data_IF_419500631578
#
_entry.id   IF_419500631578
#
_cell.length_a   1.000
_cell.length_b   1.000
_cell.length_c   1.000
_cell.angle_alpha   90.00
_cell.angle_beta   90.00
_cell.angle_gamma   90.00
#
_symmetry.space_group_name_H-M   'P 1'
#
loop_
_entity.id
_entity.type
_entity.pdbx_description
1 polymer ?
#
# COMPACT_ATOMS: atom_id res chain seq x y z
N UNK A 1 -1.94 -39.24 2.98
CA UNK A 1 -1.62 -37.85 2.41
C UNK A 1 -2.63 -37.40 2.16
N UNK A 2 -3.06 -36.17 3.15
CA UNK A 2 -3.88 -35.33 3.06
C UNK A 2 -3.44 -34.26 2.42
N UNK A 3 -3.80 -33.65 0.98
CA UNK A 3 -3.00 -33.04 0.36
C UNK A 3 -3.44 -31.02 0.57
N UNK A 4 -2.09 -31.03 0.98
CA UNK A 4 -2.28 -29.47 1.41
C UNK A 4 -3.00 -28.64 0.90
N UNK A 5 -4.02 -29.01 -0.25
CA UNK A 5 -5.05 -28.41 -0.59
C UNK A 5 -6.02 -28.04 0.27
N UNK A 6 -6.58 -29.26 0.75
CA UNK A 6 -7.62 -29.05 1.75
C UNK A 6 -7.00 -28.15 3.22
N UNK A 7 -5.95 -27.91 3.47
CA UNK A 7 -5.69 -27.39 4.67
C UNK A 7 -5.62 -25.72 4.12
N UNK A 8 -5.43 -25.53 2.69
CA UNK A 8 -5.14 -24.29 1.97
C UNK A 8 -6.75 -22.71 2.21
N UNK A 9 -7.76 -24.28 1.50
CA UNK A 9 -8.97 -24.03 1.28
C UNK A 9 -9.93 -23.63 2.78
N UNK A 10 -8.80 -24.65 3.51
CA UNK A 10 -9.90 -24.16 5.44
C UNK A 10 -9.76 -22.79 5.76
N UNK A 11 -8.34 -22.49 5.83
CA UNK A 11 -7.42 -21.69 6.34
C UNK A 11 -8.21 -20.29 5.50
N UNK A 12 -8.50 -20.67 4.62
CA UNK A 12 -8.63 -19.46 3.22
C UNK A 12 -10.20 -19.05 3.84
N UNK A 13 -11.22 -20.54 4.09
CA UNK A 13 -12.38 -19.98 4.45
C UNK A 13 -12.66 -19.37 6.14
N UNK A 14 -11.86 -20.16 6.99
CA UNK A 14 -11.79 -19.32 8.19
C UNK A 14 -11.28 -17.98 8.50
N UNK A 15 -10.90 -17.56 7.41
CA UNK A 15 -10.45 -16.11 7.44
C UNK A 15 -11.18 -15.52 6.67
N UNK A 16 -12.18 -15.97 5.47
CA UNK A 16 -13.54 -15.21 5.42
C UNK A 16 -14.68 -14.93 6.31
N UNK A 17 -14.59 -15.73 7.19
CA UNK A 17 -15.97 -15.42 8.75
C UNK A 17 -15.30 -14.67 9.04
N UNK A 18 -14.02 -13.96 9.60
CA UNK A 18 -13.90 -13.24 10.88
C UNK A 18 -13.79 -11.55 10.24
N UNK A 19 -13.47 -11.49 8.87
CA UNK A 19 -12.96 -10.46 8.21
C UNK A 19 -13.64 -10.26 7.06
N UNK A 20 -14.47 -8.96 7.47
CA UNK A 20 -15.19 -8.14 6.03
C UNK A 20 -14.70 -8.85 4.93
N UNK A 21 -14.56 -9.53 3.58
CA UNK A 21 -14.66 -9.88 2.34
C UNK A 21 -13.87 -9.35 1.88
N UNK A 22 -12.48 -9.65 2.00
CA UNK A 22 -11.33 -9.40 1.32
C UNK A 22 -10.84 -10.53 0.33
N UNK A 23 -11.65 -11.15 -0.68
CA UNK A 23 -10.14 -12.54 -1.11
C UNK A 23 -8.91 -11.62 -1.54
N UNK A 24 -8.41 -12.12 -0.76
CA UNK A 24 -6.84 -11.46 -0.77
C UNK A 24 -6.29 -12.88 -1.10
N UNK A 25 -5.70 -12.98 -2.33
CA UNK A 25 -5.11 -14.29 -2.73
C UNK A 25 -3.75 -14.14 -2.00
N UNK A 26 -3.31 -15.21 -1.19
CA UNK A 26 -1.75 -15.20 -0.49
C UNK A 26 -1.08 -16.47 -0.92
N UNK A 27 0.32 -16.47 -0.75
CA UNK A 27 1.35 -17.46 -1.30
C UNK A 27 1.60 -17.69 0.38
N UNK A 28 2.65 -18.82 0.40
CA UNK A 28 3.66 -19.13 1.83
C UNK A 28 4.75 -19.12 1.40
N UNK A 29 5.57 -18.12 1.69
CA UNK A 29 7.04 -18.34 1.53
C UNK A 29 8.03 -18.96 2.78
N UNK A 30 9.02 -19.53 2.19
CA UNK A 30 9.85 -19.97 3.33
C UNK A 30 10.86 -18.44 3.39
N UNK A 31 10.82 -18.02 4.53
CA UNK A 31 12.01 -16.54 4.62
C UNK A 31 12.98 -17.18 5.69
N UNK A 32 14.13 -17.00 5.69
CA UNK A 32 15.46 -16.90 7.17
C UNK A 32 15.18 -15.32 7.41
N UNK A 33 15.81 -15.72 8.65
CA UNK A 33 16.09 -14.35 9.69
C UNK A 33 17.40 -13.66 8.44
N UNK A 34 17.27 -12.37 8.44
CA UNK A 34 18.68 -11.61 7.71
C UNK A 34 19.58 -11.58 8.32
N UNK A 35 18.96 -11.54 9.89
CA UNK A 35 20.21 -10.96 11.38
C UNK A 35 20.76 -12.04 11.46
N UNK A 36 20.40 -13.41 11.07
CA UNK A 36 20.82 -14.92 11.99
C UNK A 36 20.35 -15.68 10.70
N UNK A 37 21.66 -16.52 9.52
CA UNK A 37 21.53 -17.37 9.03
C UNK A 37 20.79 -18.49 9.67
N UNK A 38 21.62 -19.22 10.34
CA UNK A 38 21.31 -19.91 11.27
C UNK A 38 20.03 -20.91 11.80
N UNK A 39 19.36 -19.66 12.08
CA UNK A 39 17.50 -19.66 12.32
C UNK A 39 17.00 -20.25 11.19
N UNK A 40 16.51 -20.73 11.67
CA UNK A 40 15.33 -22.24 10.93
C UNK A 40 14.54 -21.23 10.01
N UNK A 41 14.44 -21.61 8.42
CA UNK A 41 13.56 -20.61 7.98
C UNK A 41 12.36 -20.80 8.32
N UNK A 42 11.22 -19.73 8.64
CA UNK A 42 9.67 -19.88 8.79
C UNK A 42 8.91 -19.30 7.41
N UNK A 43 7.73 -20.27 7.67
CA UNK A 43 6.63 -20.16 6.46
C UNK A 43 5.39 -18.37 6.94
N UNK A 44 5.99 -17.77 5.70
CA UNK A 44 5.32 -16.72 6.20
C UNK A 44 4.22 -16.28 4.67
N UNK A 45 3.09 -15.63 5.09
CA UNK A 45 2.13 -15.15 3.64
C UNK A 45 2.60 -13.90 3.44
N UNK A 46 2.45 -14.05 1.84
CA UNK A 46 2.85 -12.89 0.56
C UNK A 46 1.66 -12.67 -0.09
N UNK A 47 1.43 -11.51 -0.02
CA UNK A 47 0.37 -11.22 -0.69
C UNK A 47 0.76 -11.52 -2.13
N UNK A 48 -0.49 -11.55 -3.28
CA UNK A 48 -0.57 -12.07 -4.30
C UNK A 48 -1.75 -10.58 -5.25
N UNK A 49 -0.73 -10.10 -6.19
CA UNK A 49 -1.22 -9.44 -6.98
C UNK A 49 -2.02 -9.90 -8.13
N UNK A 50 -3.17 -9.97 -8.46
CA UNK A 50 -4.27 -10.80 -9.82
C UNK A 50 -3.66 -10.12 -10.77
N UNK A 51 -4.17 -8.55 -10.55
CA UNK A 51 -3.98 -7.97 -11.63
C UNK A 51 -3.75 -6.49 -11.22
N UNK A 52 -3.46 -5.80 -12.42
CA UNK A 52 -3.55 -4.00 -12.00
C UNK A 52 -4.49 -3.40 -12.67
N UNK A 53 -5.07 -2.96 -11.87
CA UNK A 53 -6.49 -2.17 -12.14
C UNK A 53 -6.12 -0.59 -12.95
N UNK A 54 -5.90 0.05 -14.04
CA UNK A 54 -5.60 0.81 -14.77
C UNK A 54 -6.53 2.16 -14.53
N UNK A 55 -6.05 3.39 -14.70
CA UNK A 55 -6.51 4.59 -14.54
C UNK A 55 -8.10 4.57 -15.34
N UNK A 56 -7.51 4.41 -16.61
CA UNK A 56 -8.77 3.96 -17.81
C UNK A 56 -9.94 3.17 -17.38
N UNK A 57 -9.61 2.05 -16.61
CA UNK A 57 -10.60 1.22 -16.36
C UNK A 57 -11.16 1.64 -14.66
N UNK A 58 -10.50 1.87 -14.00
CA UNK A 58 -11.32 2.74 -12.89
C UNK A 58 -12.06 3.77 -13.06
N UNK A 59 -11.77 4.80 -14.29
CA UNK A 59 -12.43 6.26 -14.90
C UNK A 59 -14.00 5.59 -15.43
N UNK A 60 -13.86 4.02 -16.07
CA UNK A 60 -14.90 3.57 -17.04
C UNK A 60 -15.54 3.04 -15.49
N UNK A 61 -15.20 2.30 -14.68
CA UNK A 61 -15.96 2.32 -13.40
C UNK A 61 -17.24 3.21 -12.64
N UNK A 62 -16.06 4.45 -12.21
CA UNK A 62 -16.35 5.25 -11.76
C UNK A 62 -17.75 5.93 -12.71
N UNK A 63 -17.68 6.72 -13.81
CA UNK A 63 -18.52 6.79 -14.93
C UNK A 63 -19.74 6.17 -14.55
N UNK A 64 -19.74 4.69 -14.69
CA UNK A 64 -21.13 3.65 -14.57
C UNK A 64 -21.25 3.71 -13.34
N UNK A 65 -20.73 3.84 -12.44
CA UNK A 65 -21.72 4.84 -11.12
C UNK A 65 -22.31 6.12 -10.85
N UNK A 66 -21.65 7.25 -11.40
CA UNK A 66 -22.12 8.52 -11.76
C UNK A 66 -22.96 8.78 -13.10
N UNK A 67 -23.00 10.21 -12.62
CA UNK A 67 -24.11 11.34 -14.09
C UNK A 67 -22.35 11.90 -15.20
N UNK A 68 -21.20 11.54 -14.47
CA UNK A 68 -20.12 11.91 -15.16
C UNK A 68 -19.69 11.09 -15.69
N UNK A 69 -19.08 11.94 -17.46
CA UNK A 69 -18.73 11.52 -18.41
C UNK A 69 -17.28 10.33 -18.04
N UNK A 70 -16.52 9.80 -18.74
CA UNK A 70 -15.62 9.14 -18.67
C UNK A 70 -14.38 10.02 -18.68
N UNK A 71 -14.12 10.82 -19.55
CA UNK A 71 -13.60 11.94 -19.68
C UNK A 71 -13.30 12.79 -18.52
N UNK A 72 -14.81 13.40 -18.22
CA UNK A 72 -15.03 13.94 -16.46
C UNK A 72 -14.24 13.77 -15.62
N UNK A 73 -14.29 12.05 -15.42
CA UNK A 73 -13.77 11.27 -14.64
C UNK A 73 -12.77 11.43 -14.65
N UNK A 74 -11.77 11.23 -15.15
CA UNK A 74 -10.64 11.21 -15.59
C UNK A 74 -9.57 12.50 -15.54
N UNK A 75 -10.15 13.20 -16.23
CA UNK A 75 -9.73 14.53 -15.72
C UNK A 75 -10.00 14.98 -14.35
N UNK A 76 -11.10 15.16 -13.63
CA UNK A 76 -11.16 15.28 -12.29
C UNK A 76 -10.04 14.28 -11.24
N UNK A 77 -9.85 13.23 -11.87
CA UNK A 77 -8.91 12.25 -10.97
C UNK A 77 -7.45 12.75 -11.34
N UNK A 78 -6.93 13.10 -12.38
CA UNK A 78 -5.66 13.81 -12.94
C UNK A 78 -5.63 14.93 -12.04
N UNK A 79 -6.56 16.10 -12.13
CA UNK A 79 -6.43 17.41 -10.94
C UNK A 79 -6.58 16.65 -9.51
N UNK A 80 -6.93 16.13 -9.57
CA UNK A 80 -6.82 15.30 -7.59
C UNK A 80 -5.51 15.20 -7.23
N UNK A 81 -4.52 14.19 -8.16
CA UNK A 81 -3.52 13.58 -8.10
C UNK A 81 -2.33 14.50 -8.16
N UNK A 82 -2.68 15.87 -8.91
CA UNK A 82 -1.91 17.14 -9.21
C UNK A 82 -1.61 17.95 -8.32
N UNK A 83 -3.27 18.39 -7.40
CA UNK A 83 -3.32 19.03 -6.26
C UNK A 83 -2.23 18.38 -4.50
N UNK A 84 -2.60 17.00 -4.92
CA UNK A 84 -2.40 15.97 -3.56
C UNK A 84 -0.57 15.67 -3.78
N UNK A 85 0.07 16.22 -4.80
CA UNK A 85 1.50 15.99 -4.97
C UNK A 85 2.18 17.47 -4.99
N UNK A 86 1.45 18.45 -5.31
CA UNK A 86 1.59 19.70 -4.85
C UNK A 86 1.72 20.16 -3.27
N UNK A 87 0.39 19.90 -2.72
CA UNK A 87 0.63 19.75 -1.14
C UNK A 87 1.24 19.10 -0.47
N UNK A 88 1.71 17.56 -1.08
CA UNK A 88 2.63 16.96 -0.38
C UNK A 88 3.88 17.45 -0.07
N UNK A 89 4.52 18.15 -1.27
CA UNK A 89 5.40 18.90 -1.50
C UNK A 89 5.69 20.24 -0.81
N UNK A 90 4.65 20.35 -0.45
CA UNK A 90 4.56 21.74 0.18
C UNK A 90 4.58 21.32 1.86
N UNK A 91 4.64 20.02 2.08
CA UNK A 91 4.97 19.31 3.98
C UNK A 91 3.49 18.94 3.97
N UNK A 92 2.48 19.45 3.18
CA UNK A 92 1.25 19.13 4.22
C UNK A 92 0.72 17.49 3.96
N UNK A 93 0.37 17.11 4.79
CA UNK A 93 -0.77 15.76 5.10
C UNK A 93 -1.99 15.81 4.33
N UNK A 94 -2.17 14.82 3.03
CA UNK A 94 -3.68 15.17 2.61
C UNK A 94 -4.16 14.17 3.21
N UNK A 95 -5.22 14.07 3.99
CA UNK A 95 -6.28 13.56 3.82
C UNK A 95 -7.52 13.01 3.18
N UNK A 96 -7.22 11.65 2.60
CA UNK A 96 -8.29 11.03 1.35
C UNK A 96 -9.46 10.22 1.95
N UNK A 97 -10.06 11.02 2.95
CA UNK A 97 -11.18 10.40 3.63
C UNK A 97 -10.59 8.78 3.78
N UNK A 98 -11.95 8.07 3.59
CA UNK A 98 -12.22 6.77 4.26
C UNK A 98 -11.21 5.83 3.76
N UNK A 99 -10.40 5.81 2.79
CA UNK A 99 -8.99 5.60 2.18
C UNK A 99 -7.86 5.51 3.17
N UNK A 100 -7.57 6.62 3.74
CA UNK A 100 -6.73 7.17 4.81
C UNK A 100 -5.96 8.39 4.23
N UNK A 101 -4.30 8.41 4.50
CA UNK A 101 -3.56 9.91 4.63
C UNK A 101 -2.60 9.82 4.11
N UNK A 102 -2.17 10.42 3.01
CA UNK A 102 -0.72 10.57 2.70
C UNK A 102 0.04 11.27 3.49
N UNK A 103 1.39 10.84 3.59
CA UNK A 103 2.36 12.27 3.95
C UNK A 103 3.99 11.65 3.40
N UNK A 104 4.69 12.83 3.55
CA UNK A 104 6.16 12.56 2.85
C UNK A 104 6.82 12.03 4.21
N UNK A 105 7.85 11.36 4.21
CA UNK A 105 8.80 10.68 5.05
C UNK A 105 10.21 10.95 4.38
N UNK A 106 11.15 11.89 5.66
CA UNK A 106 12.21 11.47 5.30
C UNK A 106 13.52 10.25 5.46
N UNK A 107 14.36 10.21 4.65
CA UNK A 107 15.29 9.16 5.51
C UNK A 107 16.70 9.97 5.32
N UNK A 108 17.24 9.59 6.71
CA UNK A 108 18.64 10.54 6.80
C UNK A 108 19.62 9.51 7.43
N UNK A 109 20.85 10.14 7.19
CA UNK A 109 21.66 9.44 7.84
C UNK A 109 21.55 10.03 9.19
N UNK A 110 22.68 9.51 10.40
CA UNK A 110 22.61 10.24 11.48
C UNK A 110 23.94 11.20 11.25
N UNK A 111 24.44 12.25 11.98
CA UNK A 111 25.20 13.35 12.58
C UNK A 111 25.55 13.04 14.18
N UNK A 112 26.51 13.36 14.07
CA UNK A 112 26.73 12.99 16.08
C UNK A 112 26.41 14.08 16.40
N UNK A 113 25.80 15.26 16.11
CA UNK A 113 25.61 16.52 16.60
C UNK A 113 24.61 17.31 15.74
N UNK A 114 23.52 17.51 16.51
CA UNK A 114 22.33 18.34 15.86
C UNK A 114 23.31 19.59 14.61
N UNK A 115 24.19 20.31 15.15
CA UNK A 115 25.06 21.70 14.72
C UNK A 115 25.63 20.64 12.87
N UNK A 116 26.31 19.58 13.46
CA UNK A 116 27.20 18.79 12.25
C UNK A 116 26.00 18.05 11.27
N UNK A 117 24.86 17.94 11.59
CA UNK A 117 23.48 17.55 10.51
C UNK A 117 23.91 19.02 9.71
N UNK A 118 23.06 18.52 8.33
CA UNK A 118 23.05 18.88 7.03
C UNK A 118 22.63 18.29 5.89
N UNK A 119 21.86 19.19 5.03
CA UNK A 119 20.31 18.87 3.83
C UNK A 119 21.38 17.66 2.97
N UNK A 120 22.79 17.60 3.50
CA UNK A 120 23.73 16.44 2.40
C UNK A 120 22.98 14.99 3.86
N UNK A 121 23.09 15.26 4.40
CA UNK A 121 22.68 13.85 5.78
C UNK A 121 20.58 13.10 5.08
N UNK A 122 20.67 13.67 4.64
CA UNK A 122 19.20 13.58 4.19
C UNK A 122 19.34 12.65 2.79
N UNK A 123 19.11 11.71 2.62
CA UNK A 123 19.28 10.25 1.88
C UNK A 123 17.94 9.86 0.87
N UNK A 124 16.74 10.10 1.79
CA UNK A 124 15.39 10.13 0.24
C UNK A 124 14.33 10.67 1.08
N UNK A 125 13.60 10.86 0.26
CA UNK A 125 11.76 10.98 0.52
C UNK A 125 10.96 9.84 0.05
N UNK A 126 10.10 10.01 0.61
CA UNK A 126 9.30 8.42 0.44
C UNK A 126 7.78 9.22 0.51
N UNK A 127 6.85 8.71 0.08
CA UNK A 127 5.41 9.04 0.71
C UNK A 127 5.19 7.68 1.32
N UNK A 128 4.62 8.11 2.54
CA UNK A 128 3.87 7.07 3.44
C UNK A 128 2.25 6.70 3.40
N UNK A 129 1.50 6.17 3.23
CA UNK A 129 0.52 5.88 3.44
C UNK A 129 0.40 5.28 4.62
N UNK A 130 -0.91 5.89 5.67
CA UNK A 130 -1.64 5.50 6.82
C UNK A 130 -3.23 5.32 6.64
N UNK A 131 -3.50 3.93 6.40
CA UNK A 131 -4.91 3.37 6.35
C UNK A 131 -5.91 4.00 7.14
N UNK A 132 -7.14 4.31 6.46
CA UNK A 132 -7.68 4.72 7.33
C UNK A 132 -8.72 3.61 8.48
N UNK A 133 -9.28 4.29 9.00
CA UNK A 133 -10.25 3.41 10.08
C UNK A 133 -11.82 3.04 9.57
N UNK A 134 -11.84 1.64 9.73
CA UNK A 134 -12.87 1.24 9.33
C UNK A 134 -14.07 1.45 10.24
#
# INVERSE_FOLDING_TARGET
MISNRLLHGFIFQFLIINSYFMPLNYSIAMMGNPMNQDDPKKAYAKAQVSQELSLKVLSKRVAAQTTASRADVTAVIIATVENMIESLRAGEQVDFGDLGKFRLQITSRGAETAEKFTAANITGVNIQFIPGED
#
